data_IF_092107443284
#
_entry.id   IF_092107443284
#
_cell.length_a   1.000
_cell.length_b   1.000
_cell.length_c   1.000
_cell.angle_alpha   90.00
_cell.angle_beta   90.00
_cell.angle_gamma   90.00
#
_symmetry.space_group_name_H-M   'P 1'
#
loop_
_entity.id
_entity.type
_entity.pdbx_description
1 polymer ?
#
# COMPACT_ATOMS: atom_id res chain seq x y z
N UNK A 1 -42.82 14.73 -6.44
CA UNK A 1 -41.98 14.98 -5.69
C UNK A 1 -40.70 14.36 -5.53
N UNK A 2 -39.41 14.74 -5.79
CA UNK A 2 -37.94 14.28 -5.89
C UNK A 2 -37.92 14.36 -4.61
N UNK A 3 -37.54 13.47 -3.60
CA UNK A 3 -37.01 13.04 -2.38
C UNK A 3 -35.48 13.15 -2.57
N UNK A 4 -35.00 14.20 -1.81
CA UNK A 4 -33.27 14.35 -2.12
C UNK A 4 -33.11 13.42 -0.77
N UNK A 5 -32.30 12.47 -0.64
CA UNK A 5 -32.07 11.79 0.50
C UNK A 5 -30.69 11.58 0.45
N UNK A 6 -30.42 12.90 1.75
CA UNK A 6 -28.89 13.78 1.46
C UNK A 6 -28.41 12.83 2.50
N UNK A 7 -27.76 12.12 2.29
CA UNK A 7 -27.12 10.94 3.25
C UNK A 7 -25.81 11.99 3.60
N UNK A 8 -25.42 12.29 5.05
CA UNK A 8 -24.79 13.07 5.89
C UNK A 8 -24.04 12.36 6.54
N UNK A 9 -23.32 11.57 5.91
CA UNK A 9 -22.06 11.04 6.97
C UNK A 9 -20.92 11.18 5.54
N UNK A 10 -19.76 11.28 5.51
CA UNK A 10 -18.54 11.45 4.84
C UNK A 10 -18.38 10.14 4.78
N UNK A 11 -18.53 9.58 3.74
CA UNK A 11 -18.44 7.65 3.38
C UNK A 11 -16.68 7.85 2.79
N UNK A 12 -16.07 6.79 3.49
CA UNK A 12 -14.22 7.11 3.08
C UNK A 12 -14.53 6.26 1.38
N UNK A 13 -15.50 6.01 1.25
CA UNK A 13 -15.19 5.64 -0.59
C UNK A 13 -16.71 6.78 -1.31
N UNK A 14 -16.15 8.08 -2.02
CA UNK A 14 -16.94 8.60 -2.29
C UNK A 14 -18.29 7.87 -3.47
N UNK A 15 -18.05 6.76 -3.64
CA UNK A 15 -18.81 6.14 -4.33
C UNK A 15 -18.64 4.63 -3.95
N UNK A 16 -19.73 3.97 -3.71
CA UNK A 16 -20.09 2.62 -3.36
C UNK A 16 -19.91 1.56 -4.51
N UNK A 17 -20.22 2.48 -6.01
CA UNK A 17 -20.39 1.58 -7.05
C UNK A 17 -18.73 1.26 -7.95
N UNK A 18 -18.00 1.92 -7.39
CA UNK A 18 -16.45 2.12 -7.61
C UNK A 18 -15.39 1.17 -6.68
N UNK A 19 -15.09 0.01 -7.48
CA UNK A 19 -14.51 -1.29 -6.47
C UNK A 19 -12.77 -0.87 -7.00
N UNK A 20 -12.04 -0.24 -5.67
CA UNK A 20 -10.62 0.40 -5.66
C UNK A 20 -10.11 -0.52 -4.59
N UNK A 21 -8.36 -0.51 -5.05
CA UNK A 21 -7.51 -0.87 -3.52
C UNK A 21 -6.47 0.31 -3.42
N UNK A 22 -6.63 1.20 -2.49
CA UNK A 22 -5.61 1.43 -2.61
C UNK A 22 -4.50 1.33 -0.94
N UNK A 23 -3.84 1.97 -1.16
CA UNK A 23 -2.86 1.53 0.69
C UNK A 23 -3.07 1.32 1.24
N UNK A 24 -4.42 1.82 1.87
CA UNK A 24 -4.37 2.12 3.05
C UNK A 24 -5.98 2.27 3.43
N UNK A 25 -6.81 2.39 2.25
CA UNK A 25 -8.18 1.92 2.36
C UNK A 25 -8.45 1.15 0.74
N UNK A 26 -9.96 0.40 1.10
CA UNK A 26 -10.42 -0.73 0.05
C UNK A 26 -11.82 -0.25 -0.01
N UNK A 27 -12.08 -0.15 -1.32
CA UNK A 27 -13.57 -0.06 -1.21
C UNK A 27 -14.10 -1.17 -2.20
N UNK A 28 -14.63 -2.22 -1.56
CA UNK A 28 -15.02 -3.00 -2.59
C UNK A 28 -16.78 -2.97 -2.63
N UNK A 29 -16.62 -2.68 -4.14
CA UNK A 29 -17.65 -2.18 -4.65
C UNK A 29 -19.06 -3.14 -4.61
N UNK A 30 -20.63 -2.51 -4.79
CA UNK A 30 -21.51 -2.68 -4.36
C UNK A 30 -21.49 -4.26 -5.23
N UNK A 31 -21.81 -5.21 -4.74
CA UNK A 31 -22.36 -6.55 -4.63
C UNK A 31 -24.16 -6.81 -4.39
N UNK A 32 -24.99 -7.50 -4.85
CA UNK A 32 -26.05 -7.74 -4.09
C UNK A 32 -26.49 -9.08 -3.25
N UNK A 33 -26.71 -9.10 -2.39
CA UNK A 33 -26.88 -10.17 -1.15
C UNK A 33 -28.42 -10.57 -1.60
N UNK A 34 -28.09 -11.62 -1.77
CA UNK A 34 -30.10 -12.60 -2.15
C UNK A 34 -30.05 -13.35 -0.98
N UNK A 35 -31.22 -13.32 -0.86
CA UNK A 35 -32.08 -14.58 0.39
C UNK A 35 -33.20 -14.86 -0.49
N UNK A 36 -32.73 -15.99 -0.76
CA UNK A 36 -33.94 -16.51 -1.24
C UNK A 36 -34.46 -17.76 0.20
N UNK A 37 -35.62 -17.21 0.59
CA UNK A 37 -36.18 -17.87 1.45
C UNK A 37 -37.22 -19.06 1.26
N UNK A 38 -37.18 -20.25 1.49
CA UNK A 38 -37.96 -21.42 1.34
C UNK A 38 -39.72 -21.14 2.30
N UNK A 39 -40.35 -21.16 2.13
CA UNK A 39 -41.39 -20.72 3.37
C UNK A 39 -41.71 -22.30 4.37
N UNK A 40 -41.86 -22.16 5.20
CA UNK A 40 -42.09 -23.11 6.11
C UNK A 40 -43.12 -23.56 7.07
N UNK A 41 -44.13 -24.17 6.73
CA UNK A 41 -45.40 -24.28 7.82
C UNK A 41 -45.33 -25.60 8.03
N UNK A 42 -45.84 -25.60 9.64
CA UNK A 42 -46.07 -26.65 10.56
C UNK A 42 -44.46 -27.67 10.95
N UNK A 43 -43.37 -27.07 10.42
CA UNK A 43 -42.12 -27.29 10.48
C UNK A 43 -41.54 -28.04 9.25
N UNK A 44 -42.57 -27.75 7.87
CA UNK A 44 -42.32 -28.70 6.72
C UNK A 44 -42.08 -27.59 5.80
N UNK A 45 -40.89 -27.67 4.87
CA UNK A 45 -41.05 -26.71 3.57
C UNK A 45 -41.93 -27.10 2.88
N UNK A 46 -42.81 -25.70 2.31
CA UNK A 46 -43.75 -25.95 1.25
C UNK A 46 -43.56 -25.99 -0.11
N UNK A 47 -42.05 -25.27 -0.47
CA UNK A 47 -41.93 -25.21 -1.99
C UNK A 47 -42.21 -23.82 -2.52
N UNK A 48 -42.74 -22.76 -1.96
CA UNK A 48 -43.27 -21.98 -1.74
C UNK A 48 -41.72 -21.03 -2.21
N UNK A 49 -40.92 -20.37 -2.70
CA UNK A 49 -39.84 -19.31 -2.95
C UNK A 49 -39.90 -17.90 -2.20
N UNK A 50 -39.71 -17.47 -1.45
CA UNK A 50 -39.40 -15.77 -1.22
C UNK A 50 -38.27 -14.94 -1.56
N UNK A 51 -38.08 -14.09 -2.06
CA UNK A 51 -37.00 -13.23 -2.89
C UNK A 51 -36.88 -11.89 -1.56
N UNK A 52 -35.39 -11.52 -0.96
CA UNK A 52 -35.29 -10.69 -0.51
C UNK A 52 -33.60 -9.95 -1.01
N UNK A 53 -33.77 -8.98 -1.50
CA UNK A 53 -31.98 -8.53 -1.90
C UNK A 53 -31.56 -7.00 -1.31
N UNK A 54 -30.30 -7.19 -1.12
CA UNK A 54 -29.69 -5.50 -0.49
C UNK A 54 -28.51 -5.43 -1.47
N UNK A 55 -28.42 -4.11 -1.58
CA UNK A 55 -27.18 -3.79 -2.82
C UNK A 55 -25.94 -3.68 -1.06
N UNK A 56 -24.85 -4.14 -0.99
CA UNK A 56 -23.63 -4.63 -0.31
C UNK A 56 -22.60 -3.51 -0.86
N UNK A 57 -22.20 -3.04 0.32
CA UNK A 57 -20.82 -1.74 0.37
C UNK A 57 -19.61 -2.24 1.29
N UNK A 58 -18.85 -2.64 0.98
CA UNK A 58 -17.93 -3.03 1.79
C UNK A 58 -16.39 -1.69 1.63
N UNK A 59 -15.97 -1.22 3.20
CA UNK A 59 -14.92 -0.47 3.10
C UNK A 59 -13.81 -1.10 4.33
N UNK A 60 -13.15 -0.87 3.62
CA UNK A 60 -11.65 -1.34 5.28
C UNK A 60 -10.75 -0.19 4.71
N UNK A 61 -10.47 0.21 5.69
CA UNK A 61 -9.65 1.56 6.48
C UNK A 61 -8.61 1.31 7.03
N UNK A 62 -7.09 0.95 6.94
CA UNK A 62 -6.33 1.21 7.28
C UNK A 62 -5.24 2.16 7.75
N UNK A 63 -4.32 2.34 8.76
CA UNK A 63 -3.43 2.59 8.91
C UNK A 63 -1.89 2.42 8.92
N UNK A 64 -1.42 3.10 8.43
CA UNK A 64 0.56 2.70 8.66
C UNK A 64 1.12 3.52 9.45
N UNK A 65 0.44 3.50 10.72
CA UNK A 65 1.23 3.77 12.32
C UNK A 65 -0.19 3.68 12.95
N UNK A 66 -0.85 2.37 12.97
CA UNK A 66 -2.03 1.88 13.67
C UNK A 66 -1.73 0.02 13.78
N UNK A 67 -1.95 -0.56 14.77
CA UNK A 67 -2.48 -2.10 14.52
C UNK A 67 -3.83 -2.18 14.30
N UNK A 68 -4.66 -1.43 14.82
CA UNK A 68 -6.08 -1.47 14.45
C UNK A 68 -6.59 -0.20 13.30
N UNK A 69 -7.25 -1.27 12.98
CA UNK A 69 -7.93 -0.55 11.26
C UNK A 69 -9.46 -1.46 11.39
N UNK A 70 -10.20 -0.23 10.68
CA UNK A 70 -11.49 -0.39 10.49
C UNK A 70 -12.36 -0.88 9.25
N UNK A 71 -13.30 -1.59 9.82
CA UNK A 71 -14.00 -2.33 8.39
C UNK A 71 -15.24 -1.39 8.81
N UNK A 72 -15.92 -1.55 7.53
CA UNK A 72 -17.71 -0.95 7.22
C UNK A 72 -18.29 -1.38 6.59
N UNK A 73 -19.62 -1.77 6.92
CA UNK A 73 -20.67 -2.58 5.89
C UNK A 73 -21.58 -1.46 5.77
N UNK A 74 -22.15 -1.77 4.41
CA UNK A 74 -23.49 -0.57 4.34
C UNK A 74 -24.42 -1.33 3.44
N UNK A 75 -25.94 -1.66 4.22
CA UNK A 75 -26.89 -2.29 3.48
C UNK A 75 -28.08 -1.54 3.15
N UNK A 76 -28.28 -1.67 1.80
CA UNK A 76 -29.42 -0.87 0.94
C UNK A 76 -30.40 -1.91 0.63
N UNK A 77 -31.68 -1.96 1.17
CA UNK A 77 -32.77 -2.52 0.97
C UNK A 77 -32.83 -2.84 -0.75
N UNK A 78 -33.24 -3.55 -1.60
CA UNK A 78 -33.34 -3.14 -2.98
C UNK A 78 -34.50 -4.18 -3.52
N UNK A 79 -34.80 -5.13 -2.80
CA UNK A 79 -36.42 -5.89 -2.49
C UNK A 79 -36.39 -6.59 -1.83
N UNK A 80 -38.18 -6.61 -0.82
CA UNK A 80 -37.98 -7.79 0.46
C UNK A 80 -39.72 -8.26 -0.25
N UNK A 81 -40.07 -9.69 -0.60
CA UNK A 81 -41.11 -10.14 -1.02
C UNK A 81 -42.14 -9.64 0.62
N UNK A 82 -43.16 -8.78 0.15
CA UNK A 82 -44.32 -8.72 1.52
C UNK A 82 -44.63 -9.85 2.32
N UNK A 83 -44.66 -11.36 1.90
CA UNK A 83 -44.66 -12.31 2.27
C UNK A 83 -44.06 -12.89 3.61
N UNK A 84 -42.93 -12.22 3.43
CA UNK A 84 -42.27 -12.31 4.53
C UNK A 84 -42.32 -11.72 6.08
N UNK A 85 -42.92 -10.81 5.77
CA UNK A 85 -43.27 -10.36 7.11
C UNK A 85 -42.51 -9.21 7.51
N UNK A 86 -41.51 -9.89 7.89
CA UNK A 86 -39.58 -9.07 8.13
C UNK A 86 -39.02 -9.88 7.69
N UNK A 87 -37.29 -9.65 7.26
CA UNK A 87 -36.23 -10.15 6.95
C UNK A 87 -35.78 -9.65 8.65
N UNK A 88 -34.98 -10.43 9.17
CA UNK A 88 -33.49 -9.65 10.03
C UNK A 88 -32.22 -10.64 9.52
N UNK A 89 -31.25 -9.23 9.52
CA UNK A 89 -30.02 -9.49 9.17
C UNK A 89 -29.18 -9.67 10.13
N UNK A 90 -28.43 -10.93 10.33
CA UNK A 90 -27.41 -11.24 11.42
C UNK A 90 -26.27 -10.70 10.69
N UNK A 91 -24.94 -10.05 11.48
CA UNK A 91 -24.48 -9.79 10.59
C UNK A 91 -22.97 -10.45 11.10
N UNK A 92 -21.83 -10.94 11.10
CA UNK A 92 -20.93 -11.13 11.09
C UNK A 92 -19.63 -10.88 10.97
N UNK A 93 -18.33 -10.15 11.56
CA UNK A 93 -17.25 -9.75 10.90
C UNK A 93 -16.10 -10.26 11.43
N UNK A 94 -15.70 -10.62 10.66
CA UNK A 94 -14.49 -12.00 11.02
C UNK A 94 -12.68 -11.47 10.53
N UNK A 95 -12.42 -11.72 11.45
CA UNK A 95 -10.59 -12.05 11.21
C UNK A 95 -10.21 -13.23 11.29
N UNK A 96 -10.16 -14.00 10.08
CA UNK A 96 -10.19 -15.01 9.99
C UNK A 96 -8.97 -16.55 11.10
N UNK A 97 -8.20 -15.64 10.62
CA UNK A 97 -6.43 -15.85 11.87
C UNK A 97 -6.75 -15.01 13.12
N UNK A 98 -8.16 -16.09 13.72
CA UNK A 98 -7.91 -15.15 15.19
C UNK A 98 -6.86 -15.03 16.29
N UNK A 99 -6.11 -16.39 16.04
CA UNK A 99 -4.97 -16.21 17.01
C UNK A 99 -3.66 -14.69 16.19
N UNK A 100 -3.82 -14.00 15.34
CA UNK A 100 -3.23 -13.28 14.53
C UNK A 100 -3.65 -11.78 14.93
N UNK A 101 -5.35 -11.36 14.96
CA UNK A 101 -6.33 -10.66 14.93
C UNK A 101 -7.41 -10.51 15.39
N UNK A 102 -8.10 -9.61 16.21
CA UNK A 102 -9.08 -9.07 17.58
C UNK A 102 -10.02 -8.80 16.63
N UNK A 103 -11.11 -9.02 16.77
CA UNK A 103 -12.69 -8.16 16.33
C UNK A 103 -13.16 -7.39 17.56
N UNK A 104 -13.47 -6.10 17.67
CA UNK A 104 -13.88 -5.20 18.48
C UNK A 104 -15.08 -5.23 18.40
N UNK A 105 -15.99 -4.49 19.49
CA UNK A 105 -17.40 -4.57 19.63
C UNK A 105 -18.26 -3.60 17.96
N UNK A 106 -19.11 -4.47 17.82
CA UNK A 106 -19.94 -4.28 16.17
C UNK A 106 -20.44 -2.93 16.74
N UNK A 107 -20.69 -1.76 15.92
CA UNK A 107 -21.41 -0.62 16.04
C UNK A 107 -22.86 -0.72 14.90
N UNK A 108 -23.76 -0.16 14.53
CA UNK A 108 -24.75 -0.40 13.56
C UNK A 108 -25.25 1.32 13.75
N UNK A 109 -25.63 1.65 12.62
CA UNK A 109 -26.51 2.85 12.41
C UNK A 109 -27.59 2.37 11.69
N UNK A 110 -28.98 1.94 11.76
CA UNK A 110 -30.23 1.68 11.19
C UNK A 110 -30.10 0.51 12.03
N UNK A 111 -31.32 -0.03 11.70
CA UNK A 111 -32.11 -1.58 12.37
C UNK A 111 -31.86 -2.53 11.42
N UNK A 112 -30.86 -3.73 11.78
CA UNK A 112 -30.97 -4.57 11.16
C UNK A 112 -32.28 -5.53 10.78
N UNK A 113 -33.85 -5.08 10.78
CA UNK A 113 -34.85 -5.54 10.18
C UNK A 113 -35.51 -4.54 9.13
N UNK A 114 -35.82 -5.82 7.86
CA UNK A 114 -36.96 -4.90 6.83
C UNK A 114 -38.33 -5.35 7.12
N UNK A 115 -38.76 -4.49 7.43
CA UNK A 115 -40.65 -5.17 6.39
C UNK A 115 -40.72 -5.33 5.31
N UNK A 116 -41.50 -6.20 5.00
CA UNK A 116 -41.94 -6.70 3.44
C UNK A 116 -43.00 -5.83 3.46
N UNK A 117 -43.79 -4.87 3.90
CA UNK A 117 -44.56 -3.87 3.67
C UNK A 117 -44.13 -2.17 3.61
N UNK A 118 -42.92 -2.28 3.77
CA UNK A 118 -42.24 -0.98 3.72
C UNK A 118 -40.58 -1.01 4.00
N UNK A 119 -40.23 -2.01 2.91
CA UNK A 119 -38.48 -2.14 2.82
C UNK A 119 -37.48 -1.61 2.86
N UNK A 120 -38.01 -0.13 1.87
CA UNK A 120 -37.48 1.10 2.16
C UNK A 120 -37.04 1.88 2.65
N UNK A 121 -37.66 1.27 4.41
CA UNK A 121 -38.05 2.31 5.33
C UNK A 121 -36.83 2.91 5.71
N UNK A 122 -35.56 1.91 5.54
CA UNK A 122 -33.89 2.77 6.07
C UNK A 122 -32.98 1.84 5.28
N UNK A 123 -31.79 2.28 5.16
CA UNK A 123 -30.61 1.72 5.19
C UNK A 123 -29.82 1.34 6.55
N UNK A 124 -29.27 0.14 6.58
CA UNK A 124 -27.72 0.04 7.89
C UNK A 124 -26.77 0.58 7.40
N UNK A 125 -25.75 0.30 8.53
CA UNK A 125 -24.47 0.89 8.33
C UNK A 125 -23.58 0.43 9.66
N UNK A 126 -22.90 -0.71 9.61
CA UNK A 126 -22.68 -0.98 10.51
C UNK A 126 -20.78 -1.23 10.14
N UNK A 127 -20.27 -0.94 11.52
CA UNK A 127 -18.98 -0.79 11.74
C UNK A 127 -18.03 -1.41 13.26
N UNK A 128 -16.80 -1.93 12.74
CA UNK A 128 -16.14 -2.49 13.62
C UNK A 128 -14.43 -2.23 12.98
N UNK A 129 -14.06 -2.36 14.70
CA UNK A 129 -12.53 -2.11 14.33
C UNK A 129 -12.11 -3.60 15.00
N UNK A 130 -10.81 -4.02 13.81
CA UNK A 130 -9.61 -5.23 14.27
C UNK A 130 -8.71 -4.77 14.84
N UNK A 131 -7.90 -5.72 15.46
CA UNK A 131 -6.33 -4.99 15.83
C UNK A 131 -5.61 -6.03 15.71
N UNK A 132 -4.41 -5.92 15.05
CA UNK A 132 -3.48 -6.88 14.92
C UNK A 132 -2.51 -7.18 16.12
N UNK A 133 -2.77 -8.56 16.52
CA UNK A 133 -2.12 -8.87 17.95
C UNK A 133 -0.41 -8.40 17.95
N UNK A 134 0.20 -8.34 16.89
CA UNK A 134 1.83 -7.69 16.52
C UNK A 134 2.57 -8.85 17.47
N UNK A 135 1.99 -10.47 17.55
CA UNK A 135 3.00 -11.21 18.13
C UNK A 135 3.93 -11.55 17.24
N UNK A 136 4.04 -11.65 16.02
CA UNK A 136 5.08 -11.16 15.06
C UNK A 136 5.38 -9.93 14.51
N UNK A 137 6.99 -10.01 13.90
CA UNK A 137 7.57 -9.29 13.18
C UNK A 137 6.62 -8.31 11.84
N UNK A 138 5.79 -9.12 11.28
CA UNK A 138 4.58 -9.05 10.54
C UNK A 138 3.81 -10.05 10.30
N UNK A 139 2.73 -9.56 9.91
CA UNK A 139 1.17 -10.57 9.59
C UNK A 139 0.73 -10.52 8.26
N UNK A 140 0.38 -11.46 7.81
CA UNK A 140 -0.98 -11.33 7.03
C UNK A 140 -2.08 -11.76 7.39
N UNK A 141 -2.96 -11.03 6.92
CA UNK A 141 -4.44 -10.57 7.58
C UNK A 141 -5.59 -11.22 6.33
N UNK A 142 -6.64 -11.88 6.87
CA UNK A 142 -7.99 -11.73 6.18
C UNK A 142 -8.85 -11.58 6.90
N UNK A 143 -9.88 -10.75 5.90
CA UNK A 143 -11.08 -10.50 6.73
C UNK A 143 -12.48 -11.29 5.95
N UNK A 144 -13.48 -11.41 6.62
CA UNK A 144 -14.55 -11.61 5.79
C UNK A 144 -15.79 -11.38 7.09
N UNK A 145 -16.58 -11.53 5.75
CA UNK A 145 -17.79 -11.09 6.31
C UNK A 145 -18.95 -11.91 6.19
N UNK A 146 -19.96 -12.61 7.20
CA UNK A 146 -21.07 -13.89 6.93
C UNK A 146 -22.48 -12.72 7.61
N UNK A 147 -23.52 -12.73 6.67
CA UNK A 147 -24.46 -12.51 6.60
C UNK A 147 -25.42 -13.48 6.59
N UNK A 148 -26.60 -13.88 7.87
CA UNK A 148 -27.47 -14.90 7.96
C UNK A 148 -28.92 -13.75 8.21
N UNK A 149 -29.24 -14.75 7.11
CA UNK A 149 -31.04 -13.87 7.24
C UNK A 149 -31.83 -14.73 7.73
N UNK A 150 -32.83 -14.18 8.32
CA UNK A 150 -33.92 -14.94 9.65
C UNK A 150 -35.40 -13.79 8.72
N UNK A 151 -36.42 -14.86 9.10
CA UNK A 151 -37.14 -14.46 8.57
C UNK A 151 -38.58 -15.38 9.46
N UNK A 152 -39.77 -14.86 10.06
CA UNK A 152 -40.16 -16.08 10.81
C UNK A 152 -41.21 -16.96 10.00
N UNK A 153 -41.28 -17.05 8.16
CA UNK A 153 -41.80 -17.79 8.07
C UNK A 153 -41.50 -18.82 6.85
N UNK A 154 -40.04 -18.30 6.95
CA UNK A 154 -38.61 -18.84 6.18
C UNK A 154 -37.87 -19.86 6.50
N UNK A 155 -37.05 -20.16 5.80
CA UNK A 155 -35.73 -20.95 6.49
C UNK A 155 -34.87 -19.87 6.62
N UNK A 156 -33.32 -20.06 7.69
CA UNK A 156 -32.91 -19.05 7.19
C UNK A 156 -31.81 -19.24 6.30
N UNK A 157 -30.55 -18.32 5.68
CA UNK A 157 -30.01 -18.66 4.92
C UNK A 157 -28.60 -17.77 4.80
N UNK A 158 -27.23 -18.41 4.89
CA UNK A 158 -26.14 -17.43 5.16
C UNK A 158 -25.36 -17.47 4.02
N UNK A 159 -25.01 -16.31 3.58
CA UNK A 159 -23.45 -15.89 2.75
C UNK A 159 -22.29 -15.63 3.55
N UNK A 160 -21.42 -16.22 2.73
CA UNK A 160 -19.91 -15.57 3.80
C UNK A 160 -19.26 -15.25 2.36
N UNK A 161 -18.61 -14.18 2.59
CA UNK A 161 -17.72 -13.78 1.63
C UNK A 161 -16.17 -13.06 2.46
N UNK A 162 -15.20 -12.90 1.45
CA UNK A 162 -13.82 -12.78 1.54
C UNK A 162 -13.61 -11.62 0.15
N UNK A 163 -12.49 -10.35 0.67
CA UNK A 163 -12.39 -9.48 -0.63
C UNK A 163 -11.12 -9.73 -1.37
N UNK A 164 -11.27 -10.56 -2.45
CA UNK A 164 -9.71 -10.98 -2.89
C UNK A 164 -8.83 -9.66 -3.06
N UNK A 165 -7.93 -9.75 -3.11
CA UNK A 165 -6.84 -8.49 -3.41
C UNK A 165 -6.29 -7.89 -1.93
N UNK A 166 -7.56 -7.72 -1.16
CA UNK A 166 -7.66 -6.94 -0.05
C UNK A 166 -6.94 -7.65 1.58
N UNK A 167 -6.28 -8.36 1.03
CA UNK A 167 -5.54 -8.88 2.31
C UNK A 167 -4.64 -7.93 2.62
N UNK A 168 -4.42 -7.86 4.36
CA UNK A 168 -3.96 -6.91 4.98
C UNK A 168 -2.55 -7.33 5.70
N UNK A 169 -1.58 -6.77 5.21
CA UNK A 169 -0.14 -6.82 5.39
C UNK A 169 -0.20 -5.68 6.91
N UNK A 170 0.19 -6.21 8.36
CA UNK A 170 0.55 -5.40 9.10
C UNK A 170 2.01 -5.91 9.67
N UNK A 171 2.62 -4.36 9.90
CA UNK A 171 4.00 -5.16 10.30
C UNK A 171 4.78 -4.16 11.38
N UNK A 172 5.79 -4.18 11.77
CA UNK A 172 6.61 -3.39 12.12
C UNK A 172 8.20 -3.20 12.11
N UNK A 173 8.48 -3.78 10.41
CA UNK A 173 9.57 -3.55 9.96
C UNK A 173 10.25 -2.05 9.52
N UNK A 174 9.68 -1.30 9.01
CA UNK A 174 10.00 -0.05 8.92
C UNK A 174 9.92 1.00 10.11
N UNK A 175 9.72 0.51 11.24
CA UNK A 175 8.84 0.88 11.86
C UNK A 175 8.72 1.06 13.74
N UNK A 176 8.87 1.03 14.43
CA UNK A 176 8.31 0.49 16.37
C UNK A 176 7.21 0.37 16.42
N UNK A 177 6.59 1.18 15.68
CA UNK A 177 5.29 1.82 15.41
C UNK A 177 4.67 0.56 14.52
N UNK A 178 3.78 -0.22 14.59
CA UNK A 178 2.46 -0.66 13.94
C UNK A 178 2.26 -0.35 12.66
N UNK A 179 1.90 -0.80 11.74
CA UNK A 179 1.47 -0.30 10.46
C UNK A 179 0.67 -1.32 9.59
N UNK A 180 -0.39 -0.97 9.58
CA UNK A 180 -1.62 -1.97 8.35
C UNK A 180 -1.36 -1.36 6.93
N UNK A 181 -1.51 -2.08 5.87
CA UNK A 181 -1.73 -1.91 4.37
C UNK A 181 -2.23 -3.10 3.70
N UNK A 182 -2.79 -2.99 2.47
CA UNK A 182 -2.79 -3.77 1.86
C UNK A 182 -1.41 -4.42 1.07
N UNK A 183 -1.62 -6.20 1.00
CA UNK A 183 -0.34 -6.39 0.64
C UNK A 183 -0.19 -6.37 -0.37
N UNK A 184 -1.21 -6.79 -1.46
CA UNK A 184 -0.94 -6.76 -2.68
C UNK A 184 -0.81 -4.99 -3.77
N UNK A 185 -0.90 -4.13 -2.62
CA UNK A 185 -0.72 -2.49 -2.75
C UNK A 185 0.64 -2.39 -3.34
N UNK A 186 1.14 -1.92 -4.51
CA UNK A 186 2.35 -1.48 -4.56
C UNK A 186 2.53 0.15 -4.56
N UNK A 187 3.08 0.48 -3.80
CA UNK A 187 3.26 1.79 -3.74
C UNK A 187 3.87 2.56 -4.85
N UNK A 188 3.78 3.61 -5.75
CA UNK A 188 4.38 4.85 -6.75
C UNK A 188 5.01 5.70 -5.76
N UNK A 189 6.23 6.07 -5.58
CA UNK A 189 6.91 7.23 -5.11
C UNK A 189 7.59 7.72 -6.20
N UNK A 190 6.98 9.47 -6.09
CA UNK A 190 7.43 10.32 -6.66
C UNK A 190 8.63 11.22 -6.31
N UNK A 191 9.40 11.41 -7.29
CA UNK A 191 10.85 11.97 -6.51
C UNK A 191 10.29 13.35 -6.83
N UNK A 192 10.81 14.70 -5.90
CA UNK A 192 10.53 16.06 -5.95
C UNK A 192 11.60 16.02 -6.86
N UNK A 193 11.44 16.10 -8.68
CA UNK A 193 12.08 17.14 -9.81
C UNK A 193 12.57 17.98 -9.50
N UNK A 194 11.34 19.03 -8.94
CA UNK A 194 12.05 20.65 -8.88
C UNK A 194 12.60 21.00 -7.58
N UNK A 195 13.28 20.03 -6.66
CA UNK A 195 13.96 20.30 -5.78
C UNK A 195 15.50 19.85 -5.91
N UNK A 196 14.77 18.33 -6.58
CA UNK A 196 16.51 17.17 -6.69
C UNK A 196 16.61 16.99 -8.07
N UNK A 197 16.70 18.10 -9.12
CA UNK A 197 16.55 17.55 -10.52
C UNK A 197 17.47 16.65 -11.31
N UNK A 198 19.01 16.74 -10.76
CA UNK A 198 20.09 15.60 -10.48
C UNK A 198 19.73 14.51 -10.16
N UNK A 199 18.97 14.10 -9.06
CA UNK A 199 19.08 12.91 -8.20
C UNK A 199 17.89 12.10 -9.35
N UNK A 200 16.51 12.64 -9.64
CA UNK A 200 15.88 12.59 -10.77
C UNK A 200 16.22 12.04 -11.71
N UNK A 201 16.79 12.63 -12.62
CA UNK A 201 17.40 12.69 -14.06
C UNK A 201 18.40 11.60 -13.56
N UNK A 202 19.09 11.09 -12.81
CA UNK A 202 19.86 10.03 -12.39
C UNK A 202 18.71 8.24 -12.26
N UNK A 203 17.95 9.14 -11.23
CA UNK A 203 17.06 7.44 -11.36
C UNK A 203 16.27 6.88 -12.68
N UNK A 204 15.82 8.33 -12.79
CA UNK A 204 14.93 8.13 -14.87
C UNK A 204 15.91 8.10 -15.43
N UNK A 205 17.47 7.60 -15.83
CA UNK A 205 18.02 7.14 -16.57
C UNK A 205 18.24 6.05 -16.65
N UNK A 206 18.50 5.05 -15.38
CA UNK A 206 18.72 3.91 -15.02
C UNK A 206 17.25 3.34 -15.22
N UNK A 207 16.27 3.78 -14.51
CA UNK A 207 15.40 3.12 -15.23
C UNK A 207 14.59 2.95 -16.18
N UNK A 208 15.27 4.14 -16.83
CA UNK A 208 14.45 3.75 -18.42
C UNK A 208 15.73 2.90 -19.59
N UNK A 209 16.83 2.93 -18.85
CA UNK A 209 18.28 2.02 -20.27
C UNK A 209 18.49 0.87 -19.34
N UNK A 210 18.29 0.94 -18.53
CA UNK A 210 19.15 -0.39 -17.78
C UNK A 210 18.11 -1.72 -18.39
N UNK A 211 18.30 -2.77 -18.46
CA UNK A 211 17.13 -3.76 -18.95
C UNK A 211 16.75 -4.56 -17.79
N UNK A 212 17.17 -4.33 -16.71
CA UNK A 212 16.21 -4.44 -15.12
C UNK A 212 15.26 -3.59 -14.80
N UNK A 213 15.34 -2.52 -15.12
CA UNK A 213 14.44 -1.16 -15.32
C UNK A 213 13.86 -0.74 -13.49
N UNK A 214 14.87 -1.03 -13.07
CA UNK A 214 14.85 -1.19 -11.10
C UNK A 214 13.92 -0.12 -10.53
N UNK A 215 12.92 -0.04 -10.36
CA UNK A 215 11.78 0.51 -9.74
C UNK A 215 11.00 1.88 -10.91
N UNK A 216 10.52 0.81 -11.92
CA UNK A 216 10.18 1.61 -12.83
C UNK A 216 8.51 0.91 -12.83
N UNK A 217 8.13 2.05 -12.66
CA UNK A 217 6.13 1.62 -12.81
C UNK A 217 5.93 1.63 -14.20
N UNK A 218 6.44 1.58 -15.16
CA UNK A 218 6.47 1.99 -16.56
C UNK A 218 6.54 0.65 -17.17
N UNK A 219 7.69 -0.24 -16.69
CA UNK A 219 8.29 -1.45 -17.11
C UNK A 219 7.66 -2.16 -15.95
N UNK A 220 6.51 -2.35 -15.11
CA UNK A 220 6.59 -3.36 -13.88
C UNK A 220 7.37 -3.69 -13.19
N UNK A 221 8.43 -3.13 -12.64
CA UNK A 221 9.72 -3.58 -12.37
C UNK A 221 9.97 -2.56 -10.73
N UNK A 222 9.16 -3.29 -9.65
CA UNK A 222 9.11 -2.38 -8.50
C UNK A 222 10.35 -2.27 -7.80
N UNK A 223 10.80 -1.66 -6.78
CA UNK A 223 11.85 -1.92 -5.94
C UNK A 223 11.73 -2.50 -4.92
N UNK A 224 12.60 -3.46 -3.80
CA UNK A 224 12.16 -4.19 -3.15
C UNK A 224 12.75 -4.05 -1.86
N UNK A 225 12.31 -3.54 -0.86
CA UNK A 225 12.83 -2.66 0.24
C UNK A 225 13.68 -3.99 1.13
N UNK A 226 14.85 -3.22 1.39
CA UNK A 226 15.57 -4.25 2.60
C UNK A 226 15.68 -3.28 3.94
N UNK A 227 14.89 -4.02 4.58
CA UNK A 227 15.00 -3.37 6.23
C UNK A 227 16.42 -2.81 7.24
N UNK A 228 16.14 -2.23 7.50
CA UNK A 228 17.55 -2.49 9.23
C UNK A 228 18.01 -3.68 9.32
N UNK A 229 19.29 -3.65 9.45
CA UNK A 229 20.28 -4.97 9.68
C UNK A 229 19.28 -5.79 10.82
N UNK A 230 18.84 -5.35 11.73
CA UNK A 230 17.87 -6.53 13.04
C UNK A 230 16.58 -6.90 12.19
N UNK A 231 16.20 -5.82 11.52
CA UNK A 231 14.46 -6.13 10.97
C UNK A 231 15.04 -7.19 9.31
N UNK A 232 16.02 -7.66 8.83
CA UNK A 232 15.49 -8.15 7.54
C UNK A 232 16.29 -9.75 8.13
N UNK A 233 15.89 -10.75 7.37
CA UNK A 233 16.11 -12.40 7.33
C UNK A 233 17.61 -12.48 7.01
N UNK A 234 18.82 -11.66 6.48
CA UNK A 234 20.08 -11.53 6.36
C UNK A 234 20.55 -11.29 7.52
N UNK A 235 20.41 -10.55 8.40
CA UNK A 235 20.99 -9.32 9.12
C UNK A 235 22.24 -8.22 8.14
N UNK A 236 21.98 -8.03 7.11
CA UNK A 236 22.55 -6.82 5.82
C UNK A 236 22.01 -5.61 6.37
N UNK A 237 23.31 -5.21 6.81
CA UNK A 237 23.45 -3.80 6.86
C UNK A 237 22.87 -3.02 5.62
N UNK A 238 22.13 -1.82 5.36
CA UNK A 238 22.02 -1.67 3.54
C UNK A 238 23.22 -0.62 3.67
N UNK A 239 23.81 -0.40 4.50
CA UNK A 239 25.17 0.40 4.58
C UNK A 239 25.68 -0.90 3.95
N UNK A 240 26.34 -1.41 4.01
CA UNK A 240 27.85 -2.60 3.54
C UNK A 240 27.08 -2.60 1.88
N UNK A 241 26.17 -2.54 1.52
CA UNK A 241 25.44 -2.21 0.18
C UNK A 241 26.42 -1.13 -0.65
N UNK A 242 26.05 0.18 0.18
CA UNK A 242 26.09 1.52 -0.31
C UNK A 242 27.90 1.49 -0.43
N UNK A 243 28.16 0.37 0.71
CA UNK A 243 30.03 0.49 0.39
C UNK A 243 30.76 -0.35 -0.52
N UNK A 244 29.59 -0.81 -1.28
CA UNK A 244 29.96 -1.78 -2.70
C UNK A 244 30.13 -0.33 -3.61
N UNK A 245 29.08 0.11 -3.76
CA UNK A 245 28.53 1.10 -4.84
C UNK A 245 29.02 2.37 -4.66
N UNK A 246 29.59 2.96 -3.16
CA UNK A 246 29.10 4.36 -3.05
C UNK A 246 30.33 4.08 -1.31
N UNK A 247 31.15 3.38 -1.62
CA UNK A 247 32.73 3.76 -0.58
C UNK A 247 32.67 4.88 -0.63
N UNK A 248 32.66 4.84 0.97
CA UNK A 248 33.38 6.18 2.22
C UNK A 248 34.08 7.01 1.15
N UNK A 249 33.96 8.32 1.18
CA UNK A 249 34.87 9.16 0.69
C UNK A 249 35.17 8.96 -0.64
N UNK A 250 34.34 8.06 -1.81
CA UNK A 250 34.44 8.06 -2.95
C UNK A 250 34.61 9.23 -3.85
N UNK A 251 33.04 10.05 -3.60
CA UNK A 251 33.02 11.42 -4.21
C UNK A 251 34.12 12.85 -4.26
N UNK A 252 34.76 12.46 -3.03
CA UNK A 252 35.72 13.62 -2.37
C UNK A 252 37.41 13.07 -3.52
N UNK A 253 37.31 11.69 -3.90
CA UNK A 253 38.57 11.44 -4.28
C UNK A 253 38.67 11.26 -5.46
N UNK A 254 37.33 10.46 -6.12
CA UNK A 254 37.15 9.76 -6.94
C UNK A 254 35.81 10.38 -8.24
N UNK A 255 35.41 11.12 -7.16
CA UNK A 255 34.01 12.01 -8.02
C UNK A 255 34.49 13.00 -9.14
N UNK A 256 33.50 13.23 -10.01
CA UNK A 256 33.61 14.22 -11.14
C UNK A 256 34.42 15.42 -10.55
N UNK A 257 34.88 16.09 -10.56
CA UNK A 257 35.12 17.29 -10.08
C UNK A 257 34.26 18.72 -10.58
N UNK A 258 33.97 18.48 -11.95
CA UNK A 258 32.75 19.24 -12.32
C UNK A 258 31.37 18.92 -11.52
N UNK A 259 31.33 17.92 -10.92
CA UNK A 259 30.12 17.61 -10.51
C UNK A 259 30.19 19.03 -8.88
N UNK A 260 28.53 19.54 -9.46
CA UNK A 260 28.33 21.12 -8.72
C UNK A 260 27.70 20.73 -7.29
N UNK A 261 28.51 21.53 -6.42
CA UNK A 261 27.61 21.44 -4.61
C UNK A 261 26.62 22.37 -4.60
N UNK A 262 25.85 22.80 -3.78
CA UNK A 262 24.91 23.65 -3.47
C UNK A 262 25.20 24.43 -2.04
N UNK A 263 26.79 25.02 -1.81
CA UNK A 263 27.14 25.65 -0.08
C UNK A 263 25.93 26.70 -0.32
N UNK A 264 25.76 27.52 -1.19
CA UNK A 264 24.30 28.58 -1.16
C UNK A 264 22.97 27.84 0.10
N UNK A 265 22.63 26.54 -0.48
CA UNK A 265 21.24 25.95 0.26
C UNK A 265 21.84 25.15 1.38
N UNK A 266 22.88 24.80 1.64
CA UNK A 266 23.38 24.00 3.00
C UNK A 266 25.28 24.57 3.28
N UNK A 267 25.64 25.06 3.59
CA UNK A 267 26.82 25.70 3.58
C UNK A 267 27.94 24.43 3.90
N UNK A 268 27.36 23.37 4.48
CA UNK A 268 28.37 22.14 4.89
C UNK A 268 28.46 21.19 3.46
N UNK A 269 27.56 21.17 2.36
CA UNK A 269 27.44 20.58 1.36
C UNK A 269 28.54 19.81 0.97
N UNK A 270 28.52 18.91 0.47
CA UNK A 270 29.84 18.11 -0.44
C UNK A 270 29.49 17.46 -1.03
N UNK A 271 30.67 16.94 -2.34
CA UNK A 271 30.24 16.23 -3.17
C UNK A 271 30.09 15.23 -2.68
N UNK A 272 29.16 14.14 -2.96
CA UNK A 272 28.55 12.93 -2.95
C UNK A 272 28.07 11.38 -3.67
N UNK A 273 28.26 10.28 -3.48
CA UNK A 273 27.90 9.59 -3.94
C UNK A 273 26.44 9.14 -4.29
N UNK A 274 25.78 9.11 -5.26
CA UNK A 274 24.44 8.80 -5.86
C UNK A 274 24.55 7.24 -6.15
N UNK A 275 23.43 6.46 -5.85
CA UNK A 275 23.19 5.04 -6.13
C UNK A 275 21.92 5.06 -6.80
N UNK A 276 21.81 4.45 -7.76
CA UNK A 276 20.66 3.77 -8.14
C UNK A 276 20.39 2.44 -8.74
N UNK A 277 19.80 1.26 -8.29
CA UNK A 277 18.29 1.23 -7.31
C UNK A 277 19.52 1.51 -5.78
N UNK A 278 18.80 1.99 -4.65
CA UNK A 278 19.32 2.94 -3.30
C UNK A 278 19.89 1.21 -2.68
N UNK A 279 20.85 1.77 -1.88
CA UNK A 279 21.40 0.88 -1.19
C UNK A 279 20.61 0.22 -0.22
N UNK A 280 19.08 0.86 0.27
CA UNK A 280 18.11 -0.06 1.04
C UNK A 280 17.49 -0.71 0.46
N UNK A 281 17.65 -1.45 -0.67
CA UNK A 281 17.24 -2.37 -1.43
C UNK A 281 17.83 -3.81 -2.30
N UNK A 282 16.83 -4.87 -2.21
CA UNK A 282 17.61 -6.16 -2.83
C UNK A 282 17.73 -5.49 -4.36
N UNK A 283 17.72 -4.36 -4.61
CA UNK A 283 17.81 -4.25 -6.04
C UNK A 283 19.51 -3.51 -5.91
N UNK A 284 19.91 -2.93 -4.90
CA UNK A 284 21.18 -2.54 -5.22
C UNK A 284 21.93 -3.36 -5.60
N UNK A 285 22.97 -2.36 -6.60
CA UNK A 285 24.31 -3.43 -7.04
C UNK A 285 24.90 -4.09 -6.02
N UNK A 286 25.45 -3.73 -4.74
CA UNK A 286 26.39 -4.08 -3.97
C UNK A 286 25.35 -5.14 -3.01
N UNK A 287 23.83 -5.41 -3.28
CA UNK A 287 22.98 -6.42 -2.79
C UNK A 287 23.48 -8.78 -3.19
N UNK A 288 24.29 -8.92 -2.31
CA UNK A 288 24.72 -10.51 -2.77
C UNK A 288 23.59 -11.32 -3.34
N UNK A 289 23.66 -11.85 -4.42
CA UNK A 289 22.53 -12.39 -5.31
C UNK A 289 22.62 -14.30 -4.64
N UNK A 290 23.38 -14.61 -3.32
CA UNK A 290 23.56 -15.48 -2.55
C UNK A 290 22.43 -15.14 -1.20
N UNK A 291 22.09 -13.82 -1.39
CA UNK A 291 21.06 -13.55 0.01
C UNK A 291 20.07 -13.18 -1.10
N UNK A 292 19.84 -13.01 -2.03
CA UNK A 292 18.42 -12.36 -2.66
C UNK A 292 18.62 -11.17 -3.42
N UNK A 293 19.74 -10.64 -3.45
CA UNK A 293 20.38 -9.93 -4.37
C UNK A 293 19.85 -9.65 -5.87
N UNK A 294 19.22 -9.03 -6.54
CA UNK A 294 18.86 -8.70 -7.99
C UNK A 294 19.74 -8.29 -8.96
N UNK A 295 20.63 -7.63 -8.39
CA UNK A 295 21.26 -6.93 -9.34
C UNK A 295 22.96 -6.98 -8.70
N UNK A 296 23.63 -7.77 -8.30
CA UNK A 296 24.58 -7.60 -8.05
C UNK A 296 25.84 -7.73 -9.01
N UNK A 297 26.73 -6.36 -8.12
CA UNK A 297 28.26 -6.18 -9.13
C UNK A 297 29.45 -6.29 -8.17
N UNK A 298 30.61 -6.29 -8.42
CA UNK A 298 31.57 -6.85 -7.24
C UNK A 298 31.86 -5.70 -6.88
N UNK A 299 31.96 -4.47 -8.04
CA UNK A 299 32.17 -2.62 -7.60
C UNK A 299 31.41 -1.90 -8.50
N UNK A 300 30.78 -0.68 -7.78
CA UNK A 300 30.71 0.32 -8.22
C UNK A 300 30.64 0.87 -9.91
N UNK A 301 32.16 0.35 -10.08
CA UNK A 301 32.84 0.38 -11.36
C UNK A 301 31.90 0.17 -12.63
N UNK A 302 31.25 -1.17 -12.20
CA UNK A 302 30.83 -1.98 -13.08
C UNK A 302 29.16 -1.25 -13.49
N UNK A 303 28.53 -0.01 -12.59
CA UNK A 303 27.38 0.80 -12.56
C UNK A 303 27.49 1.76 -13.84
N UNK A 304 26.71 2.30 -14.52
CA UNK A 304 26.55 3.55 -14.92
C UNK A 304 27.09 4.39 -14.23
N UNK A 305 28.43 5.02 -14.52
CA UNK A 305 29.33 5.97 -14.19
C UNK A 305 28.41 7.92 -14.73
N UNK A 306 28.09 8.90 -13.86
CA UNK A 306 27.59 9.86 -14.50
C UNK A 306 28.08 10.63 -13.40
N UNK A 307 27.69 12.19 -13.97
CA UNK A 307 28.09 13.30 -12.65
C UNK A 307 27.14 14.40 -12.81
N UNK A 308 26.82 15.17 -12.07
CA UNK A 308 25.40 16.25 -11.85
C UNK A 308 26.04 17.49 -11.94
N UNK A 309 26.13 18.32 -12.93
CA UNK A 309 26.65 19.52 -12.88
C UNK A 309 25.87 21.31 -12.84
N UNK A 310 25.64 21.93 -11.99
CA UNK A 310 25.02 23.14 -12.39
C UNK A 310 25.44 23.80 -13.59
N UNK A 311 24.82 24.37 -14.46
CA UNK A 311 25.11 25.14 -15.68
C UNK A 311 24.68 26.45 -15.43
N UNK A 312 23.74 26.71 -14.89
CA UNK A 312 23.23 27.64 -14.28
C UNK A 312 22.18 28.10 -13.11
N UNK A 313 21.87 28.68 -12.62
CA UNK A 313 20.58 28.77 -11.38
C UNK A 313 19.46 28.19 -12.22
N UNK A 314 18.93 26.84 -11.42
CA UNK A 314 17.91 26.12 -12.05
C UNK A 314 18.27 25.07 -13.09
N UNK A 315 19.11 25.39 -13.71
CA UNK A 315 19.80 24.64 -14.94
C UNK A 315 20.48 23.29 -14.18
N UNK A 316 20.55 22.24 -14.59
CA UNK A 316 21.07 21.16 -14.24
C UNK A 316 21.36 20.09 -15.23
N UNK A 317 22.47 19.20 -15.29
CA UNK A 317 23.24 18.72 -16.55
C UNK A 317 23.37 17.52 -15.86
N UNK A 318 23.10 16.24 -16.17
CA UNK A 318 23.54 14.81 -15.89
C UNK A 318 24.53 14.34 -17.22
N UNK A 319 25.53 13.98 -16.81
CA UNK A 319 26.85 13.91 -17.71
C UNK A 319 27.14 12.25 -17.34
N UNK A 320 27.59 11.67 -18.75
CA UNK A 320 28.25 10.60 -18.26
C UNK A 320 29.73 11.18 -17.90
N UNK A 321 30.39 10.11 -16.99
CA UNK A 321 31.40 10.39 -16.84
C UNK A 321 32.59 9.97 -17.53
N UNK A 322 33.05 10.83 -18.67
CA UNK A 322 33.98 10.68 -19.82
C UNK A 322 35.39 10.23 -19.50
N UNK A 323 36.01 10.15 -18.05
CA UNK A 323 36.64 9.74 -17.26
C UNK A 323 37.01 8.25 -17.13
N UNK A 324 35.29 7.24 -17.58
CA UNK A 324 35.45 5.87 -17.65
C UNK A 324 34.87 5.43 -18.67
N UNK A 325 34.90 4.13 -19.23
CA UNK A 325 34.23 3.30 -20.37
C UNK A 325 33.10 4.46 -20.33
N UNK A 326 32.52 4.78 -21.62
CA UNK A 326 31.21 4.92 -21.99
C UNK A 326 30.09 3.83 -21.49
N UNK A 327 28.96 3.73 -21.12
CA UNK A 327 28.21 3.13 -20.40
C UNK A 327 27.48 2.11 -22.02
N UNK A 328 27.86 0.71 -21.71
CA UNK A 328 27.27 -0.03 -22.53
C UNK A 328 25.74 -0.53 -22.61
N UNK A 329 25.02 -0.04 -21.58
CA UNK A 329 23.87 -0.43 -21.04
C UNK A 329 23.37 -1.76 -20.94
N UNK A 330 24.51 -2.36 -20.41
CA UNK A 330 24.33 -4.07 -20.00
C UNK A 330 24.29 -3.63 -18.66
N UNK A 331 25.02 -2.74 -18.38
CA UNK A 331 25.01 -2.32 -16.31
C UNK A 331 23.20 -2.24 -16.15
N UNK A 332 23.41 -2.83 -14.50
CA UNK A 332 22.32 -3.16 -13.45
C UNK A 332 22.24 -2.32 -12.73
N UNK A 333 23.27 -1.19 -12.25
CA UNK A 333 23.05 -0.44 -11.63
C UNK A 333 23.32 0.92 -11.78
N UNK A 334 23.52 2.02 -11.68
CA UNK A 334 23.66 3.59 -11.34
C UNK A 334 25.00 4.02 -10.27
N UNK A 335 25.31 4.67 -10.51
CA UNK A 335 26.59 5.26 -9.79
C UNK A 335 26.85 7.23 -10.23
N UNK A 336 26.72 7.80 -9.46
CA UNK A 336 26.75 9.26 -9.93
C UNK A 336 27.24 10.29 -8.99
N UNK A 337 28.53 11.07 -9.70
CA UNK A 337 28.87 12.22 -8.47
C UNK A 337 27.98 13.64 -8.35
N UNK A 338 27.28 14.02 -7.47
CA UNK A 338 26.68 15.19 -7.55
C UNK A 338 26.50 16.11 -6.37
N UNK A 339 25.92 17.04 -5.31
CA UNK A 339 25.93 17.49 -4.44
C UNK A 339 25.03 16.28 -3.10
N UNK A 340 25.30 16.70 -2.27
CA UNK A 340 25.03 15.45 -1.23
C UNK A 340 23.85 15.95 -0.52
N UNK A 341 23.52 17.35 -0.80
CA UNK A 341 22.22 17.80 -0.59
C UNK A 341 20.99 17.37 -1.31
N UNK A 342 21.36 17.30 -2.20
CA UNK A 342 20.72 16.92 -3.83
C UNK A 342 20.22 15.35 -3.39
N UNK A 343 21.20 14.52 -3.45
CA UNK A 343 21.20 13.49 -3.29
C UNK A 343 20.50 12.66 -1.54
N UNK A 344 21.13 13.52 -0.90
CA UNK A 344 20.26 12.68 0.34
C UNK A 344 18.96 13.66 1.09
N UNK A 345 18.07 14.56 -0.58
CA UNK A 345 16.86 15.11 0.08
C UNK A 345 16.17 14.70 -1.38
N UNK A 346 16.50 13.89 -2.45
CA UNK A 346 15.96 13.89 -3.00
C UNK A 346 14.54 12.85 -2.82
N UNK A 347 14.68 11.70 -1.83
CA UNK A 347 13.79 11.37 -1.06
C UNK A 347 12.49 11.99 -0.29
N UNK A 348 13.18 13.02 -0.21
CA UNK A 348 13.14 14.18 1.42
C UNK A 348 12.04 14.62 1.62
N UNK A 349 10.62 14.75 0.81
CA UNK A 349 9.27 14.97 1.07
C UNK A 349 8.49 14.66 2.13
N UNK A 350 9.21 13.52 2.74
CA UNK A 350 8.30 13.37 4.29
C UNK A 350 8.84 13.30 5.20
N UNK A 351 10.23 13.70 5.40
CA UNK A 351 10.80 14.28 6.86
C UNK A 351 10.66 15.83 7.66
N UNK A 352 10.38 16.93 7.07
CA UNK A 352 9.69 18.18 7.18
C UNK A 352 8.56 18.45 6.68
N UNK A 353 7.22 18.23 7.90
CA UNK A 353 6.17 19.11 7.59
C UNK A 353 5.04 18.77 7.41
N UNK A 354 4.95 17.47 7.64
CA UNK A 354 3.57 16.29 7.85
C UNK A 354 3.60 16.50 9.27
N UNK A 355 2.27 16.71 9.85
CA UNK A 355 2.12 16.92 10.79
C UNK A 355 1.72 15.04 11.16
N UNK A 356 2.10 14.15 11.79
CA UNK A 356 2.02 12.75 11.76
C UNK A 356 1.07 11.91 11.98
N UNK A 357 -0.10 12.36 11.29
CA UNK A 357 -1.38 11.99 10.72
C UNK A 357 -1.61 11.41 9.37
N UNK A 358 -0.98 11.76 8.84
CA UNK A 358 -1.04 11.91 6.89
C UNK A 358 -0.48 10.89 6.20
N UNK A 359 0.65 10.34 6.63
CA UNK A 359 1.70 9.79 5.30
C UNK A 359 2.77 8.59 5.57
N UNK A 360 2.19 7.63 6.87
CA UNK A 360 2.77 6.47 7.75
C UNK A 360 2.18 5.17 7.05
N UNK A 361 2.70 4.50 5.97
CA UNK A 361 2.41 3.57 5.20
C UNK A 361 3.76 2.63 4.72
N UNK A 362 3.77 1.35 5.32
CA UNK A 362 5.49 0.58 4.99
C UNK A 362 5.46 -0.34 3.76
N UNK A 363 6.51 -0.18 3.12
CA UNK A 363 7.29 -0.74 1.91
C UNK A 363 7.13 -2.18 1.39
N UNK A 364 6.87 -2.57 0.67
CA UNK A 364 6.73 -4.08 0.05
C UNK A 364 8.37 -4.16 0.60
N UNK A 365 8.48 -5.28 1.62
CA UNK A 365 10.02 -6.28 1.82
C UNK A 365 9.31 -7.70 1.59
N UNK A 366 10.79 -8.28 0.96
CA UNK A 366 10.37 -9.73 0.57
C UNK A 366 10.35 -10.40 2.02
N UNK A 367 9.51 -10.94 1.72
CA UNK A 367 9.51 -12.17 2.90
C UNK A 367 9.87 -13.51 2.76
N UNK A 368 11.01 -13.89 3.22
CA UNK A 368 11.53 -15.37 2.77
C UNK A 368 10.19 -16.23 2.77
#
# INVERSE_FOLDING_TARGET
MTSNFTMHTTHWCANLLDSHIKRCEACIGSFTYEYQGIVVKDGKPTGEILNASWAVGQEVKLAGNSATFTQQLVLVPVEVDAKFGSVTLNVEFDCLLADRCSNGPQSWNGALEWTGADPFSHSAVGKIDHTWNAANNADKLDLSTKITAHSPVANPAATRWQADGAQIRCDKISSATPGCTFYKYIPTWVMNFAKTPPAVAHAWLIQAKLPNHPGSKAANKPLFFLPAEDKNAHNRDPDDNRKVICPDGWAATYGNPDATTVPEISSTDKASCDEFAYASTYNSGGMPSRIGGMNEVDTGNDCVQTYATRVKQGEWHLYDDIRVPAPTWAEVCGRSAMSGWINSTSMGERSAGASPASTGCSIRTRTG
#
